data_IF_695950498743
#
_entry.id   IF_695950498743
#
_cell.length_a   1.000
_cell.length_b   1.000
_cell.length_c   1.000
_cell.angle_alpha   90.00
_cell.angle_beta   90.00
_cell.angle_gamma   90.00
#
_symmetry.space_group_name_H-M   'P 1'
#
loop_
_entity.id
_entity.type
_entity.pdbx_description
1 polymer ?
#
# COMPACT_ATOMS: atom_id res chain seq x y z
N UNK A 1 -47.28 43.33 -21.73
CA UNK A 1 -47.21 42.43 -20.59
C UNK A 1 -46.10 41.84 -20.50
N UNK A 2 -45.39 42.12 -20.00
CA UNK A 2 -43.73 41.45 -20.05
C UNK A 2 -43.65 40.63 -18.85
N UNK A 3 -43.73 39.25 -18.47
CA UNK A 3 -43.67 38.82 -17.42
C UNK A 3 -42.60 37.79 -17.21
N UNK A 4 -40.76 38.28 -17.37
CA UNK A 4 -39.76 37.26 -17.20
C UNK A 4 -39.48 36.23 -16.12
N UNK A 5 -38.99 35.65 -16.79
CA UNK A 5 -38.77 34.16 -15.92
C UNK A 5 -38.20 34.23 -14.61
N UNK A 6 -38.16 35.08 -13.67
CA UNK A 6 -38.11 35.06 -12.38
C UNK A 6 -39.14 35.35 -11.44
N UNK A 7 -39.33 34.48 -10.26
CA UNK A 7 -40.06 34.09 -9.52
C UNK A 7 -41.58 32.97 -9.87
N UNK A 8 -40.91 31.61 -10.01
CA UNK A 8 -41.73 30.51 -9.60
C UNK A 8 -40.71 29.52 -8.56
N UNK A 9 -40.88 29.86 -7.50
CA UNK A 9 -40.43 28.73 -6.64
C UNK A 9 -42.33 28.40 -5.79
N UNK A 10 -42.51 27.52 -5.94
CA UNK A 10 -43.34 26.43 -4.72
C UNK A 10 -43.52 25.24 -5.67
N UNK A 11 -43.23 23.95 -4.74
CA UNK A 11 -43.87 22.76 -4.12
C UNK A 11 -44.52 22.12 -5.27
N UNK A 12 -43.86 20.96 -5.42
CA UNK A 12 -44.93 20.20 -6.11
C UNK A 12 -44.04 18.37 -5.95
N UNK A 13 -45.29 17.95 -4.81
CA UNK A 13 -44.44 16.66 -4.12
C UNK A 13 -43.95 15.67 -4.72
N UNK A 14 -43.23 14.90 -4.35
CA UNK A 14 -42.84 13.53 -3.96
C UNK A 14 -43.03 12.53 -5.01
N UNK A 15 -42.28 11.87 -6.01
CA UNK A 15 -42.31 10.40 -6.67
C UNK A 15 -40.56 10.51 -6.82
N UNK A 16 -40.44 9.49 -5.83
CA UNK A 16 -39.71 8.36 -5.21
C UNK A 16 -38.62 7.85 -6.61
N UNK A 17 -37.28 8.23 -6.92
CA UNK A 17 -36.12 7.34 -6.75
C UNK A 17 -34.53 7.80 -6.37
N UNK A 18 -34.46 8.77 -5.52
CA UNK A 18 -32.69 9.19 -5.01
C UNK A 18 -32.79 7.76 -3.68
N UNK A 19 -32.18 7.00 -3.67
CA UNK A 19 -30.53 7.57 -3.53
C UNK A 19 -29.34 6.74 -4.38
N UNK A 20 -28.92 7.48 -4.69
CA UNK A 20 -27.38 6.81 -5.08
C UNK A 20 -25.97 7.22 -5.08
N UNK A 21 -26.16 7.60 -3.15
CA UNK A 21 -25.27 8.32 -2.60
C UNK A 21 -25.14 7.20 -1.36
N UNK A 22 -24.77 6.11 -2.47
CA UNK A 22 -23.42 5.15 -1.10
C UNK A 22 -22.37 5.02 -2.03
N UNK A 23 -21.42 5.83 -2.61
CA UNK A 23 -20.51 5.66 -2.81
C UNK A 23 -19.50 5.49 -1.39
N UNK A 24 -20.00 5.46 -0.52
CA UNK A 24 -18.93 5.73 0.82
C UNK A 24 -18.09 4.58 1.06
N UNK A 25 -17.66 3.83 -0.05
CA UNK A 25 -16.51 2.20 0.56
C UNK A 25 -15.32 3.00 0.29
N UNK A 26 -14.25 3.69 -0.58
CA UNK A 26 -13.20 3.49 -1.02
C UNK A 26 -12.14 4.08 0.13
N UNK A 27 -12.58 4.95 0.57
CA UNK A 27 -11.70 5.60 2.04
C UNK A 27 -11.81 4.49 3.01
N UNK A 28 -12.36 3.64 3.56
CA UNK A 28 -12.73 2.76 4.64
C UNK A 28 -11.70 1.26 3.72
N UNK A 29 -11.91 0.88 2.40
CA UNK A 29 -10.84 -0.22 2.40
C UNK A 29 -9.64 -0.11 2.01
N UNK A 30 -9.30 1.57 1.81
CA UNK A 30 -8.32 1.65 1.59
C UNK A 30 -7.18 2.17 2.93
N UNK A 31 -8.17 2.34 4.19
CA UNK A 31 -7.77 2.51 5.74
C UNK A 31 -6.99 0.77 5.64
N UNK A 32 -7.66 0.30 5.71
CA UNK A 32 -7.85 -1.63 6.10
C UNK A 32 -6.75 -2.35 5.10
N UNK A 33 -6.57 -1.80 3.61
CA UNK A 33 -5.41 -2.09 3.04
C UNK A 33 -4.21 -1.08 3.14
N UNK A 34 -4.04 -0.44 3.83
CA UNK A 34 -2.69 0.73 4.05
C UNK A 34 -2.21 -0.17 5.28
N UNK A 35 -2.87 -0.69 6.74
CA UNK A 35 -2.82 -1.07 7.90
C UNK A 35 -2.23 -2.89 7.17
N UNK A 36 -2.73 -3.63 6.36
CA UNK A 36 -2.19 -5.14 5.90
C UNK A 36 -0.45 -4.83 5.29
N UNK A 37 -0.61 -3.66 4.55
CA UNK A 37 0.41 -3.65 3.78
C UNK A 37 1.42 -2.94 4.79
N UNK A 38 1.60 -2.08 5.77
CA UNK A 38 2.03 -1.83 6.83
C UNK A 38 2.50 -3.54 7.95
N UNK A 39 1.93 -3.57 8.02
CA UNK A 39 1.92 -5.02 8.70
C UNK A 39 2.96 -6.08 7.97
N UNK A 40 2.63 -6.30 6.55
CA UNK A 40 3.66 -6.78 5.70
C UNK A 40 5.10 -6.71 5.66
N UNK A 41 5.10 -5.35 5.51
CA UNK A 41 6.40 -4.02 5.49
C UNK A 41 7.11 -4.77 7.26
N UNK A 42 6.30 -4.96 8.15
CA UNK A 42 7.11 -4.89 9.16
C UNK A 42 7.38 -6.56 9.36
N UNK A 43 6.69 -7.10 9.34
CA UNK A 43 7.19 -8.74 8.97
C UNK A 43 8.56 -9.04 8.05
N UNK A 44 8.41 -8.25 6.72
CA UNK A 44 9.57 -8.19 6.09
C UNK A 44 10.72 -7.46 6.79
N UNK A 45 10.57 -6.67 7.58
CA UNK A 45 12.00 -5.68 8.43
C UNK A 45 12.46 -6.91 9.24
N UNK A 46 11.24 -8.03 10.00
CA UNK A 46 11.62 -8.84 11.16
C UNK A 46 12.49 -10.07 10.51
N UNK A 47 11.90 -10.18 9.22
CA UNK A 47 12.38 -11.43 8.55
C UNK A 47 13.80 -11.12 7.72
N UNK A 48 14.23 -9.98 7.41
CA UNK A 48 15.44 -9.33 6.73
C UNK A 48 16.19 -9.06 8.17
N UNK A 49 16.00 -8.73 9.18
CA UNK A 49 16.99 -8.37 10.40
C UNK A 49 17.15 -9.90 11.05
N UNK A 50 16.07 -10.92 11.28
CA UNK A 50 16.44 -12.58 12.15
C UNK A 50 17.23 -13.33 10.96
N UNK A 51 17.34 -12.96 9.49
CA UNK A 51 17.88 -13.74 8.33
C UNK A 51 16.55 -14.79 8.11
N UNK A 52 15.30 -14.84 8.18
CA UNK A 52 14.57 -15.91 8.25
C UNK A 52 13.75 -16.46 7.11
N UNK A 53 14.19 -17.00 6.03
CA UNK A 53 14.79 -17.80 4.84
C UNK A 53 13.28 -18.11 4.68
N UNK A 54 12.23 -18.55 5.55
CA UNK A 54 10.85 -19.28 5.03
C UNK A 54 10.42 -18.26 4.96
N UNK A 55 10.38 -17.13 6.02
CA UNK A 55 9.76 -16.06 6.03
C UNK A 55 9.58 -14.71 4.63
N UNK A 56 10.69 -14.98 4.17
CA UNK A 56 11.42 -14.20 3.00
C UNK A 56 10.58 -15.32 1.81
N UNK A 57 10.89 -15.95 1.69
CA UNK A 57 10.06 -17.01 0.73
C UNK A 57 8.94 -16.71 0.47
N UNK A 58 8.06 -16.59 1.88
CA UNK A 58 6.52 -16.27 1.93
C UNK A 58 6.15 -14.94 1.41
N UNK A 59 7.24 -13.95 1.65
CA UNK A 59 6.22 -12.50 2.11
C UNK A 59 6.71 -11.86 0.04
N UNK A 60 8.06 -12.47 -0.20
CA UNK A 60 8.55 -12.46 -1.74
C UNK A 60 7.91 -13.25 -2.82
N UNK A 61 7.86 -12.26 -3.82
CA UNK A 61 6.93 -12.64 -4.73
C UNK A 61 7.76 -13.72 -5.62
N UNK A 62 7.06 -14.73 -6.80
CA UNK A 62 8.19 -14.98 -7.53
C UNK A 62 8.54 -14.52 -8.76
N UNK A 63 8.03 -13.20 -9.18
CA UNK A 63 8.84 -12.38 -9.90
C UNK A 63 9.74 -11.20 -9.04
N UNK A 64 9.95 -10.87 -8.12
CA UNK A 64 10.97 -10.17 -7.72
C UNK A 64 11.75 -10.02 -8.21
N UNK A 65 12.21 -8.58 -8.42
CA UNK A 65 13.31 -8.07 -8.98
C UNK A 65 14.09 -6.92 -8.22
N UNK A 66 14.87 -6.70 -6.84
CA UNK A 66 15.40 -6.11 -6.06
C UNK A 66 16.68 -5.61 -7.10
N UNK A 67 16.95 -4.02 -6.97
CA UNK A 67 17.82 -3.12 -7.68
C UNK A 67 18.94 -2.71 -6.41
N UNK A 68 20.17 -2.98 -6.65
CA UNK A 68 21.20 -2.28 -5.85
C UNK A 68 21.65 -0.76 -6.14
N UNK A 69 22.24 0.19 -5.50
CA UNK A 69 22.49 1.78 -6.23
C UNK A 69 24.04 1.27 -6.89
N UNK A 70 24.38 0.46 -7.19
CA UNK A 70 25.38 -0.13 -8.17
C UNK A 70 24.78 -0.65 -9.47
N UNK A 71 23.43 -0.42 -9.10
CA UNK A 71 23.07 -1.02 -11.01
C UNK A 71 22.62 -2.34 -11.10
N UNK A 72 22.96 -2.92 -10.10
CA UNK A 72 22.66 -4.82 -9.78
C UNK A 72 21.15 -4.58 -9.50
N UNK A 73 21.04 -6.03 -10.00
CA UNK A 73 19.57 -6.63 -10.23
C UNK A 73 19.39 -8.31 -9.77
N UNK A 74 18.58 -8.19 -8.21
CA UNK A 74 18.96 -9.68 -7.84
C UNK A 74 17.09 -10.35 -8.08
N UNK A 75 17.21 -11.24 -8.82
CA UNK A 75 15.57 -11.94 -8.34
C UNK A 75 15.43 -12.49 -7.37
N UNK A 76 14.52 -12.92 -6.71
CA UNK A 76 13.94 -13.83 -5.60
C UNK A 76 15.47 -14.78 -4.78
N UNK A 77 15.45 -15.76 -5.35
CA UNK A 77 16.77 -16.39 -4.53
C UNK A 77 17.46 -15.92 -4.53
N UNK A 78 18.38 -15.19 -5.53
CA UNK A 78 18.93 -14.45 -5.14
C UNK A 78 19.38 -13.23 -3.43
N UNK A 79 17.84 -12.76 -3.97
CA UNK A 79 18.04 -11.64 -3.07
C UNK A 79 17.99 -12.51 -1.50
N UNK A 80 17.23 -13.47 -1.29
CA UNK A 80 16.96 -14.48 -0.01
C UNK A 80 18.20 -15.17 0.27
N UNK A 81 19.35 -15.52 -0.89
CA UNK A 81 20.24 -16.13 -0.54
C UNK A 81 20.67 -14.61 0.30
N UNK A 82 21.37 -13.82 -0.76
CA UNK A 82 21.55 -12.49 0.15
C UNK A 82 21.84 -12.41 1.60
N UNK A 83 20.63 -12.60 1.63
CA UNK A 83 20.06 -12.19 3.78
C UNK A 83 20.76 -13.28 4.14
N UNK A 84 20.24 -13.85 3.70
CA UNK A 84 20.66 -15.19 4.35
C UNK A 84 22.10 -16.00 4.57
N UNK A 85 23.12 -15.64 3.55
CA UNK A 85 24.39 -15.63 3.71
C UNK A 85 25.30 -14.29 3.84
N UNK A 86 24.71 -13.46 4.12
CA UNK A 86 25.35 -12.22 4.54
C UNK A 86 26.37 -12.27 5.70
N UNK A 87 27.30 -11.73 5.33
CA UNK A 87 28.54 -12.45 6.39
C UNK A 87 28.50 -10.70 7.83
N UNK A 88 27.95 -9.82 7.42
CA UNK A 88 27.79 -8.81 8.42
C UNK A 88 26.52 -8.85 9.24
N UNK A 89 27.17 -8.97 10.29
CA UNK A 89 25.67 -9.45 11.70
C UNK A 89 25.23 -7.95 11.61
N UNK A 90 23.49 -8.05 11.15
CA UNK A 90 22.31 -6.60 11.11
C UNK A 90 22.57 -6.36 12.55
N UNK A 91 22.54 -5.57 13.10
CA UNK A 91 22.04 -5.50 14.70
C UNK A 91 20.69 -4.59 14.90
N UNK A 92 20.45 -3.84 14.00
CA UNK A 92 19.15 -3.23 13.45
C UNK A 92 18.72 -3.07 12.55
N UNK A 93 17.56 -3.28 12.02
CA UNK A 93 17.15 -2.57 10.95
C UNK A 93 15.50 -1.65 11.48
N UNK A 94 15.56 -0.54 11.11
CA UNK A 94 14.53 0.69 11.46
C UNK A 94 14.21 1.00 9.52
N UNK A 95 12.87 1.18 9.86
CA UNK A 95 12.10 2.17 8.42
C UNK A 95 11.37 3.07 8.68
N UNK A 96 12.16 3.85 9.32
CA UNK A 96 12.09 5.79 9.74
C UNK A 96 11.51 6.35 8.37
N UNK A 97 10.21 7.55 8.93
CA UNK A 97 9.10 7.73 7.70
C UNK A 97 8.15 6.87 6.52
N UNK A 98 8.29 5.66 7.31
CA UNK A 98 7.33 4.86 6.69
C UNK A 98 6.10 5.04 5.66
N UNK A 99 5.84 5.97 4.60
CA UNK A 99 4.89 6.48 4.14
C UNK A 99 4.26 4.80 3.25
N UNK A 100 2.83 4.48 3.13
CA UNK A 100 2.27 3.63 2.18
C UNK A 100 1.22 4.62 1.57
N UNK A 101 1.01 3.65 0.30
CA UNK A 101 -0.01 4.41 -1.08
C UNK A 101 -0.12 3.41 -1.24
N UNK A 102 -1.83 3.01 -1.18
CA UNK A 102 -2.64 2.24 -2.11
C UNK A 102 -2.91 2.80 -3.49
N UNK A 103 -2.70 1.73 -4.34
CA UNK A 103 -2.45 2.19 -6.14
C UNK A 103 -3.84 0.83 -6.17
N UNK A 104 -4.92 0.58 -6.43
CA UNK A 104 -5.83 -0.35 -6.87
C UNK A 104 -5.54 -1.81 -6.36
N UNK A 105 -5.23 -2.62 -6.94
CA UNK A 105 -4.54 -4.18 -6.41
C UNK A 105 -3.35 -4.51 -5.78
N UNK A 106 -2.41 -2.87 -5.89
CA UNK A 106 -1.23 -2.62 -5.63
C UNK A 106 -0.52 -1.43 -4.31
N UNK A 107 0.53 -1.90 -3.50
CA UNK A 107 0.53 -0.78 -2.97
C UNK A 107 2.19 -0.11 -2.88
N UNK A 108 1.79 1.02 -2.18
CA UNK A 108 3.82 1.52 -2.68
C UNK A 108 4.09 1.88 -0.91
N UNK A 109 5.51 1.05 -0.89
CA UNK A 109 5.87 1.20 0.52
C UNK A 109 7.21 2.10 0.60
N UNK A 110 7.19 3.46 1.08
CA UNK A 110 8.62 3.81 0.95
C UNK A 110 8.93 4.44 2.26
N UNK A 111 10.56 4.55 2.86
CA UNK A 111 10.85 4.42 4.22
C UNK A 111 12.27 5.06 3.93
N UNK A 112 12.98 5.89 4.78
CA UNK A 112 14.50 6.03 5.04
C UNK A 112 15.39 4.42 5.69
N UNK A 113 16.42 4.23 5.13
CA UNK A 113 17.25 3.13 5.75
C UNK A 113 18.44 3.44 6.93
N UNK A 114 18.19 3.06 8.09
CA UNK A 114 19.07 3.37 8.97
C UNK A 114 19.50 2.22 9.64
#
# INVERSE_FOLDING_TARGET
MQVTRRDLAIAGAIAIVAPNLLSGAPALAEAGDEAAVRQNVEALREALLKADKAQLERLSADQLSYGHSDGRVQNKGEFIDGVVTRKATVKSITFPELKVSVAGDAAIARHLYE
#
